data_IF_816118563978
#
_entry.id   IF_816118563978
#
_cell.length_a   1.000
_cell.length_b   1.000
_cell.length_c   1.000
_cell.angle_alpha   90.00
_cell.angle_beta   90.00
_cell.angle_gamma   90.00
#
_symmetry.space_group_name_H-M   'P 1'
#
loop_
_entity.id
_entity.type
_entity.pdbx_description
1 polymer ?
#
# COMPACT_ATOMS: atom_id res chain seq x y z
N UNK A 1 -1.82 -16.81 33.51
CA UNK A 1 -2.06 -18.54 32.76
C UNK A 1 -1.29 -18.42 31.89
N UNK A 2 -0.11 -19.34 31.59
CA UNK A 2 -0.18 -20.81 31.62
C UNK A 2 0.81 -21.09 32.46
N UNK A 3 0.79 -22.29 32.96
CA UNK A 3 1.77 -23.20 33.69
C UNK A 3 1.57 -24.26 32.49
N UNK A 4 2.88 -24.57 31.79
CA UNK A 4 3.15 -25.77 30.96
C UNK A 4 3.93 -26.97 32.09
N UNK A 5 3.15 -27.89 32.76
CA UNK A 5 3.38 -28.99 33.33
C UNK A 5 4.66 -29.84 32.56
N UNK A 6 5.71 -29.82 32.57
CA UNK A 6 6.69 -31.01 32.46
C UNK A 6 5.90 -32.11 32.72
N UNK A 7 5.38 -32.96 32.21
CA UNK A 7 5.37 -34.55 32.49
C UNK A 7 6.32 -35.68 32.41
N UNK A 8 7.10 -35.50 33.57
CA UNK A 8 8.45 -37.21 33.24
C UNK A 8 7.74 -38.07 33.02
N UNK A 9 6.99 -38.96 32.58
CA UNK A 9 7.19 -40.40 32.57
C UNK A 9 8.10 -41.21 32.79
N UNK A 10 8.72 -41.64 34.12
CA UNK A 10 9.30 -42.55 34.48
C UNK A 10 9.40 -43.98 34.52
N UNK A 11 9.24 -44.52 32.82
CA UNK A 11 9.29 -45.92 32.82
C UNK A 11 10.18 -46.71 32.93
N UNK A 12 10.44 -47.56 34.14
CA UNK A 12 10.99 -48.58 34.59
C UNK A 12 11.20 -50.18 33.60
N UNK A 13 12.18 -49.83 32.72
CA UNK A 13 12.28 -50.55 31.56
C UNK A 13 13.03 -52.05 32.31
N UNK A 14 11.88 -53.17 32.48
CA UNK A 14 12.72 -54.07 33.32
C UNK A 14 13.38 -55.25 32.68
N UNK A 15 14.66 -55.88 33.17
CA UNK A 15 15.61 -56.36 32.28
C UNK A 15 14.71 -57.79 32.03
N UNK A 16 14.49 -58.47 30.50
CA UNK A 16 14.36 -59.59 30.16
C UNK A 16 15.27 -60.07 29.23
N UNK A 17 15.94 -61.17 29.37
CA UNK A 17 17.25 -61.04 28.69
C UNK A 17 16.44 -62.65 27.94
N UNK A 18 16.17 -62.40 26.70
CA UNK A 18 15.98 -63.32 25.45
C UNK A 18 16.95 -62.71 23.99
N UNK A 19 17.87 -63.33 23.86
CA UNK A 19 18.34 -62.96 22.67
C UNK A 19 17.74 -62.94 21.21
N UNK A 20 17.94 -61.74 20.55
CA UNK A 20 17.35 -60.96 19.33
C UNK A 20 18.61 -60.81 18.27
N UNK A 21 18.21 -60.86 17.19
CA UNK A 21 19.06 -60.37 16.16
C UNK A 21 19.74 -58.68 16.05
N UNK A 22 20.99 -58.66 16.13
CA UNK A 22 20.79 -57.27 15.39
C UNK A 22 20.56 -56.14 15.93
N UNK A 23 20.52 -56.29 17.43
CA UNK A 23 20.06 -54.82 17.90
C UNK A 23 20.85 -53.51 16.86
N UNK A 24 19.92 -52.71 16.14
CA UNK A 24 20.16 -51.72 15.38
C UNK A 24 20.59 -50.69 16.81
N UNK A 25 21.82 -50.45 16.58
CA UNK A 25 22.38 -49.63 17.33
C UNK A 25 21.40 -48.25 17.66
N UNK A 26 20.93 -48.24 19.05
CA UNK A 26 20.05 -46.97 19.17
C UNK A 26 21.08 -45.31 19.57
N UNK A 27 21.32 -44.95 18.56
CA UNK A 27 22.33 -43.62 19.15
C UNK A 27 21.81 -42.97 19.45
N UNK A 28 20.50 -42.57 19.47
CA UNK A 28 20.05 -40.85 19.77
C UNK A 28 18.44 -41.59 20.72
N UNK A 29 18.45 -40.42 22.05
CA UNK A 29 16.93 -40.70 22.92
C UNK A 29 15.77 -40.88 22.03
N UNK A 30 14.66 -41.12 22.16
CA UNK A 30 13.28 -41.00 21.61
C UNK A 30 12.72 -39.42 21.79
N UNK A 31 13.08 -38.26 22.91
CA UNK A 31 13.22 -37.14 22.76
C UNK A 31 14.04 -36.59 21.88
N UNK A 32 15.22 -36.62 21.15
CA UNK A 32 15.91 -36.34 20.27
C UNK A 32 15.10 -36.77 18.54
N UNK A 33 14.89 -37.73 18.62
CA UNK A 33 13.93 -38.61 17.47
C UNK A 33 13.07 -37.52 17.26
N UNK A 34 12.29 -37.40 18.25
CA UNK A 34 11.30 -36.08 18.39
C UNK A 34 11.43 -34.60 17.43
N UNK A 35 12.53 -34.50 18.21
CA UNK A 35 12.88 -33.14 17.67
C UNK A 35 13.46 -33.43 15.90
N UNK A 36 14.48 -34.32 16.04
CA UNK A 36 14.47 -34.67 14.43
C UNK A 36 13.05 -34.38 13.19
N UNK A 37 11.90 -34.94 13.61
CA UNK A 37 10.92 -34.97 12.94
C UNK A 37 10.30 -33.75 12.97
N UNK A 38 10.80 -32.64 14.23
CA UNK A 38 10.36 -31.39 14.01
C UNK A 38 11.06 -29.96 12.91
N UNK A 39 12.28 -30.97 13.27
CA UNK A 39 13.33 -30.47 12.28
C UNK A 39 12.83 -30.06 10.92
N UNK A 40 12.22 -31.16 10.19
CA UNK A 40 12.18 -31.25 8.71
C UNK A 40 10.55 -30.56 8.66
N UNK A 41 9.64 -30.29 9.22
CA UNK A 41 8.71 -29.63 9.81
C UNK A 41 8.67 -27.98 9.59
N UNK A 42 9.43 -27.77 10.46
CA UNK A 42 10.01 -26.26 10.74
C UNK A 42 10.91 -25.97 9.72
N UNK A 43 11.43 -26.65 8.91
CA UNK A 43 12.42 -26.31 7.41
C UNK A 43 11.32 -26.26 6.45
N UNK A 44 10.33 -26.93 6.13
CA UNK A 44 9.61 -26.81 4.80
C UNK A 44 8.53 -25.81 5.35
N UNK A 45 8.15 -25.03 6.63
CA UNK A 45 7.39 -24.28 6.77
C UNK A 45 7.67 -22.93 6.70
N UNK A 46 9.18 -22.91 7.51
CA UNK A 46 10.14 -21.90 7.35
C UNK A 46 10.38 -21.69 5.41
N UNK A 47 11.34 -22.41 4.68
CA UNK A 47 11.15 -22.48 3.38
C UNK A 47 10.21 -21.85 2.84
N UNK A 48 8.57 -22.77 2.97
CA UNK A 48 7.51 -22.14 2.37
C UNK A 48 7.21 -20.82 2.14
N UNK A 49 7.81 -20.20 3.51
CA UNK A 49 6.88 -19.25 4.06
C UNK A 49 8.06 -18.15 3.89
N UNK A 50 9.47 -18.07 3.63
CA UNK A 50 9.80 -16.84 3.32
C UNK A 50 10.06 -16.62 2.30
N UNK A 51 10.11 -17.68 0.80
CA UNK A 51 10.02 -17.59 -0.50
C UNK A 51 8.38 -16.82 -0.92
N UNK A 52 7.39 -17.05 -0.31
CA UNK A 52 5.92 -16.89 -0.27
C UNK A 52 5.75 -15.15 0.34
N UNK A 53 6.32 -15.10 1.47
CA UNK A 53 6.87 -13.21 1.64
C UNK A 53 7.85 -12.67 0.91
N UNK A 54 8.74 -13.06 0.33
CA UNK A 54 9.61 -12.44 -0.75
C UNK A 54 8.83 -11.87 -1.89
N UNK A 55 7.72 -12.92 -2.35
CA UNK A 55 6.89 -12.96 -3.51
C UNK A 55 5.95 -11.81 -3.41
N UNK A 56 5.31 -11.38 -1.77
CA UNK A 56 4.72 -10.52 -1.71
C UNK A 56 5.58 -8.74 -1.52
N UNK A 57 6.69 -8.46 -1.82
CA UNK A 57 7.19 -7.55 -1.83
C UNK A 57 6.84 -6.70 -2.73
N UNK A 58 6.84 -5.89 -2.89
CA UNK A 58 6.68 -5.13 -4.94
C UNK A 58 7.80 -4.84 -4.96
N UNK A 59 9.27 -4.64 -4.20
CA UNK A 59 10.34 -4.04 -4.68
C UNK A 59 11.20 -5.13 -5.83
N UNK A 60 9.99 -6.40 -6.59
CA UNK A 60 10.53 -7.40 -6.84
C UNK A 60 11.78 -7.05 -8.28
N UNK A 61 13.00 -7.86 -7.50
CA UNK A 61 13.24 -8.89 -8.71
C UNK A 61 13.24 -8.91 -10.17
N UNK A 62 13.74 -7.70 -10.70
CA UNK A 62 14.02 -8.00 -12.57
C UNK A 62 15.80 -8.44 -12.14
N UNK A 63 16.05 -9.61 -12.84
CA UNK A 63 16.90 -10.20 -13.41
C UNK A 63 17.61 -11.47 -12.25
N UNK A 64 18.29 -12.55 -12.08
CA UNK A 64 19.18 -13.25 -11.69
C UNK A 64 20.46 -12.37 -11.67
N UNK A 65 20.67 -11.77 -10.38
CA UNK A 65 21.83 -11.35 -10.42
C UNK A 65 22.16 -11.79 -9.07
N UNK A 66 23.84 -12.64 -9.73
CA UNK A 66 24.95 -13.70 -8.59
C UNK A 66 24.59 -12.99 -7.34
N UNK A 67 24.80 -13.96 -6.38
CA UNK A 67 24.91 -13.88 -5.06
C UNK A 67 26.14 -13.54 -4.78
N UNK A 68 26.74 -12.19 -4.38
CA UNK A 68 27.45 -11.55 -3.87
C UNK A 68 27.70 -10.02 -4.06
N UNK A 69 26.53 -9.52 -4.19
CA UNK A 69 26.58 -8.00 -4.57
C UNK A 69 25.68 -7.05 -3.05
N UNK A 70 26.53 -7.04 -2.34
CA UNK A 70 26.17 -5.61 -1.30
C UNK A 70 25.42 -4.05 -1.63
N UNK A 71 24.29 -4.20 -1.40
CA UNK A 71 23.47 -2.86 -2.20
C UNK A 71 23.68 -2.53 -3.48
N UNK A 72 22.31 -3.16 -3.62
CA UNK A 72 21.80 -3.32 -5.04
C UNK A 72 21.52 -1.50 -4.85
N UNK A 73 21.26 -0.47 -5.73
CA UNK A 73 20.49 0.69 -5.86
C UNK A 73 18.68 0.41 -5.86
N UNK A 74 18.24 0.77 -4.74
CA UNK A 74 16.95 0.87 -4.36
C UNK A 74 15.96 0.78 -6.05
N UNK A 75 15.40 -0.34 -6.62
CA UNK A 75 14.13 -0.61 -7.65
C UNK A 75 13.34 0.08 -7.17
N UNK A 76 12.62 1.10 -8.37
CA UNK A 76 11.99 2.28 -7.69
C UNK A 76 10.70 1.51 -7.90
N UNK A 77 9.66 1.60 -6.80
CA UNK A 77 8.93 0.97 -6.58
C UNK A 77 7.63 1.73 -7.28
N UNK A 78 6.62 0.67 -7.76
CA UNK A 78 5.38 1.39 -8.78
C UNK A 78 5.13 2.84 -8.58
N UNK A 79 4.97 2.75 -7.16
CA UNK A 79 4.03 3.79 -6.20
C UNK A 79 5.18 5.42 -6.29
N UNK A 80 6.17 4.86 -6.24
CA UNK A 80 7.63 6.00 -6.82
C UNK A 80 6.91 6.37 -7.79
N UNK A 81 7.10 5.47 -9.18
CA UNK A 81 6.98 6.28 -10.16
C UNK A 81 5.64 6.97 -11.03
N UNK A 82 4.64 6.54 -9.99
CA UNK A 82 3.21 7.10 -10.37
C UNK A 82 3.68 8.74 -9.46
N UNK A 83 4.20 8.54 -8.38
CA UNK A 83 4.10 10.08 -7.40
C UNK A 83 4.79 11.03 -8.60
N UNK A 84 6.47 10.45 -9.20
CA UNK A 84 6.74 11.38 -9.66
C UNK A 84 6.27 11.80 -11.39
N UNK A 85 5.60 10.67 -11.62
CA UNK A 85 4.30 11.25 -12.69
C UNK A 85 3.66 12.45 -12.56
N UNK A 86 2.95 12.13 -11.75
CA UNK A 86 2.20 13.16 -10.84
C UNK A 86 2.62 14.83 -10.47
N UNK A 87 3.93 14.55 -10.41
CA UNK A 87 4.70 15.97 -9.56
C UNK A 87 5.17 16.53 -10.94
N UNK A 88 5.47 15.35 -12.00
CA UNK A 88 5.95 16.32 -12.94
C UNK A 88 5.15 16.77 -14.02
N UNK A 89 3.38 15.94 -13.51
CA UNK A 89 1.92 16.63 -14.53
C UNK A 89 1.92 17.79 -13.83
N UNK A 90 2.03 17.77 -12.66
CA UNK A 90 1.57 19.25 -11.52
C UNK A 90 2.63 20.40 -12.61
N UNK A 91 4.18 20.34 -12.41
CA UNK A 91 4.62 21.24 -12.98
C UNK A 91 4.61 21.97 -14.33
N UNK A 92 4.20 20.53 -15.31
CA UNK A 92 3.58 21.01 -16.83
C UNK A 92 2.17 21.98 -16.82
N UNK A 93 1.21 21.63 -15.84
CA UNK A 93 -0.07 22.41 -15.60
C UNK A 93 0.00 23.74 -15.16
N UNK A 94 1.58 24.09 -14.32
CA UNK A 94 1.12 25.20 -13.54
C UNK A 94 0.76 25.20 -12.25
N UNK A 95 1.40 26.26 -11.54
CA UNK A 95 0.25 26.79 -10.14
C UNK A 95 -1.27 27.45 -10.26
N UNK A 96 -1.40 27.89 -11.63
CA UNK A 96 -2.74 28.24 -11.93
C UNK A 96 -3.96 27.60 -12.56
N UNK A 97 -3.65 26.25 -12.29
CA UNK A 97 -4.60 25.28 -12.60
C UNK A 97 -4.70 24.62 -11.32
N UNK A 98 -6.07 24.46 -11.21
CA UNK A 98 -6.61 23.22 -10.04
C UNK A 98 -6.02 22.01 -9.64
N UNK A 99 -6.26 21.43 -10.98
CA UNK A 99 -5.21 20.14 -11.57
C UNK A 99 -4.21 20.00 -11.33
N UNK A 100 -3.38 21.39 -11.67
CA UNK A 100 -2.10 21.55 -11.42
C UNK A 100 -1.97 21.02 -10.03
N UNK A 101 -2.09 22.17 -9.25
CA UNK A 101 -2.29 21.79 -7.23
C UNK A 101 -2.55 20.66 -6.76
N UNK A 102 -3.34 20.13 -7.28
CA UNK A 102 -4.39 18.40 -6.97
C UNK A 102 -3.25 17.46 -7.22
N UNK A 103 -2.51 17.66 -8.69
CA UNK A 103 -1.65 16.75 -9.11
C UNK A 103 -0.27 16.50 -7.83
N UNK A 104 0.27 18.01 -7.94
CA UNK A 104 1.31 18.49 -6.93
C UNK A 104 1.10 17.57 -5.33
N UNK A 105 -0.15 18.18 -4.59
CA UNK A 105 -0.23 17.72 -3.46
C UNK A 105 -0.33 16.13 -3.41
N UNK A 106 -1.27 15.60 -4.43
CA UNK A 106 -1.39 14.10 -4.35
C UNK A 106 0.04 13.58 -4.97
N UNK A 107 0.97 14.40 -5.67
CA UNK A 107 1.98 13.56 -6.12
C UNK A 107 3.06 13.79 -4.99
N UNK A 108 3.27 14.47 -4.06
CA UNK A 108 3.58 14.49 -3.10
C UNK A 108 3.49 13.03 -1.96
N UNK A 109 2.23 13.39 -1.86
CA UNK A 109 1.55 12.36 -0.81
C UNK A 109 2.02 11.19 -1.01
N UNK A 110 1.76 10.20 -2.57
CA UNK A 110 1.75 9.23 -2.71
C UNK A 110 3.47 8.87 -2.71
N UNK A 111 4.36 9.82 -3.16
CA UNK A 111 6.12 10.02 -2.75
C UNK A 111 6.20 9.25 -1.28
N UNK A 112 5.69 10.05 -0.16
CA UNK A 112 5.83 9.87 1.19
C UNK A 112 4.95 8.44 1.29
N UNK A 113 3.69 7.72 1.04
CA UNK A 113 3.41 6.33 0.92
C UNK A 113 4.40 5.45 0.02
N UNK A 114 5.05 5.72 -0.52
CA UNK A 114 6.51 4.84 -1.67
C UNK A 114 7.27 4.80 -0.21
N UNK A 115 7.46 5.94 0.35
CA UNK A 115 9.01 5.98 1.69
C UNK A 115 8.35 4.89 2.89
N UNK A 116 7.33 4.93 2.94
CA UNK A 116 6.57 4.31 4.22
C UNK A 116 6.46 2.49 3.68
N UNK A 117 6.01 2.39 2.27
CA UNK A 117 5.92 1.28 2.12
C UNK A 117 7.77 0.27 1.92
N UNK A 118 8.94 1.52 0.88
CA UNK A 118 9.77 0.61 1.21
C UNK A 118 10.47 0.49 2.30
N UNK A 119 10.32 1.44 3.48
CA UNK A 119 10.52 1.30 4.87
C UNK A 119 9.86 -0.22 5.56
N UNK A 120 8.88 -0.40 4.98
CA UNK A 120 8.28 -1.71 5.65
C UNK A 120 8.68 -2.65 4.78
N UNK A 121 8.91 -2.59 3.60
CA UNK A 121 9.55 -3.81 3.18
C UNK A 121 10.62 -4.01 3.48
N UNK A 122 11.71 -3.10 3.48
CA UNK A 122 13.31 -3.20 4.24
C UNK A 122 13.12 -4.01 5.53
N UNK A 123 12.27 -3.45 6.19
CA UNK A 123 12.13 -3.77 7.38
C UNK A 123 11.84 -5.51 7.98
N UNK A 124 10.94 -6.03 6.91
CA UNK A 124 10.34 -7.36 6.75
C UNK A 124 11.32 -8.10 6.20
N UNK A 125 12.27 -7.37 5.12
CA UNK A 125 13.30 -8.62 4.08
C UNK A 125 14.10 -8.57 5.50
N UNK A 126 14.58 -7.96 6.39
CA UNK A 126 15.87 -7.89 7.28
C UNK A 126 15.64 -8.91 8.48
N UNK A 127 14.04 -8.47 8.92
CA UNK A 127 14.21 -8.77 10.55
C UNK A 127 13.05 -10.51 10.50
N UNK A 128 12.55 -10.85 9.25
CA UNK A 128 11.71 -11.54 9.05
C UNK A 128 12.28 -13.26 7.88
N UNK A 129 12.08 -12.39 6.63
CA UNK A 129 12.89 -13.23 5.67
C UNK A 129 14.09 -13.75 5.69
N UNK A 130 14.76 -12.59 5.84
CA UNK A 130 16.57 -13.20 6.03
C UNK A 130 16.68 -14.21 7.29
N UNK A 131 16.17 -14.01 8.16
CA UNK A 131 16.22 -15.35 9.48
C UNK A 131 15.53 -16.34 9.13
N UNK A 132 14.05 -16.41 8.54
CA UNK A 132 13.64 -17.75 8.23
C UNK A 132 14.32 -18.28 6.59
N UNK A 133 15.09 -17.41 6.24
CA UNK A 133 15.67 -18.08 5.06
C UNK A 133 17.16 -18.85 5.60
N UNK A 134 18.02 -18.37 6.71
CA UNK A 134 18.96 -18.81 7.26
C UNK A 134 18.40 -20.06 7.99
N UNK A 135 17.52 -19.83 8.74
CA UNK A 135 16.88 -21.38 9.32
C UNK A 135 16.72 -22.72 8.53
N UNK A 136 15.87 -22.21 7.62
CA UNK A 136 15.39 -23.32 6.40
C UNK A 136 16.29 -23.49 5.44
N UNK A 137 17.87 -23.01 5.37
CA UNK A 137 18.87 -23.31 4.29
C UNK A 137 19.90 -23.24 4.72
N UNK A 138 20.15 -22.92 6.04
CA UNK A 138 21.31 -22.92 6.59
C UNK A 138 21.73 -23.87 8.12
N UNK A 139 21.00 -23.16 8.84
CA UNK A 139 20.95 -24.34 10.19
C UNK A 139 20.49 -25.18 10.33
N UNK A 140 18.90 -25.67 9.99
CA UNK A 140 18.83 -26.94 9.86
C UNK A 140 19.16 -27.95 8.95
N UNK A 141 19.72 -27.42 7.48
CA UNK A 141 20.32 -28.59 6.81
C UNK A 141 22.09 -28.81 7.57
N UNK A 142 22.41 -27.92 8.23
CA UNK A 142 23.81 -28.14 8.94
C UNK A 142 23.40 -28.97 10.24
N UNK A 143 22.23 -29.38 10.46
CA UNK A 143 22.04 -30.78 11.41
C UNK A 143 21.70 -31.55 11.07
N UNK A 144 21.11 -31.88 10.21
CA UNK A 144 21.03 -32.45 9.26
C UNK A 144 22.05 -33.26 8.41
N UNK A 145 23.26 -32.93 8.39
CA UNK A 145 24.39 -33.38 7.47
C UNK A 145 25.11 -33.65 9.05
N UNK A 146 25.13 -33.78 9.66
CA UNK A 146 25.84 -33.77 11.54
C UNK A 146 25.18 -35.17 11.61
N UNK A 147 23.81 -35.26 11.29
CA UNK A 147 22.75 -36.18 11.74
C UNK A 147 23.71 -37.60 10.76
N UNK A 148 23.44 -37.00 9.24
CA UNK A 148 23.76 -38.29 8.17
C UNK A 148 25.81 -38.64 8.71
N UNK A 149 26.33 -37.77 9.12
CA UNK A 149 27.43 -37.92 9.73
C UNK A 149 27.56 -39.11 10.71
N UNK A 150 27.04 -38.73 11.69
CA UNK A 150 26.47 -39.27 12.98
C UNK A 150 26.30 -41.00 12.58
N UNK A 151 25.68 -41.00 11.41
CA UNK A 151 24.84 -42.31 10.74
C UNK A 151 26.00 -42.91 10.38
N UNK A 152 26.85 -42.41 10.18
CA UNK A 152 28.39 -43.13 8.86
C UNK A 152 29.25 -44.18 10.28
N UNK A 153 29.94 -42.91 11.40
CA UNK A 153 30.49 -43.14 12.12
C UNK A 153 29.92 -44.13 13.39
N UNK A 154 28.50 -44.65 13.41
CA UNK A 154 27.80 -45.24 13.74
C UNK A 154 28.20 -47.06 12.87
N UNK A 155 27.80 -46.89 11.79
CA UNK A 155 28.68 -48.11 10.87
C UNK A 155 30.54 -48.90 11.19
N UNK A 156 30.62 -47.36 11.20
CA UNK A 156 32.16 -47.32 11.54
C UNK A 156 33.09 -48.01 12.59
N UNK A 157 32.13 -47.42 13.86
CA UNK A 157 31.93 -48.35 14.89
C UNK A 157 31.86 -49.67 15.17
N UNK A 158 30.12 -49.85 14.51
CA UNK A 158 30.24 -51.69 14.98
C UNK A 158 30.68 -52.39 13.74
N UNK A 159 31.42 -51.77 12.83
CA UNK A 159 32.45 -52.48 11.80
C UNK A 159 33.86 -52.72 12.46
N UNK A 160 34.12 -52.26 13.12
CA UNK A 160 35.62 -52.09 14.26
C UNK A 160 35.58 -53.04 15.18
N UNK A 161 34.18 -52.78 16.06
CA UNK A 161 33.93 -53.50 16.92
C UNK A 161 33.84 -55.39 16.56
N UNK A 162 32.82 -55.41 15.38
CA UNK A 162 32.83 -56.60 14.39
C UNK A 162 34.38 -57.58 14.25
N UNK A 163 35.14 -57.01 13.51
CA UNK A 163 36.79 -56.85 13.25
C UNK A 163 37.99 -57.38 14.61
N UNK A 164 36.81 -56.72 16.21
CA UNK A 164 37.66 -57.01 17.13
C UNK A 164 37.37 -58.46 17.49
N UNK A 165 35.94 -58.49 17.75
CA UNK A 165 35.13 -59.78 17.97
C UNK A 165 35.26 -60.91 17.49
N UNK A 166 35.74 -60.64 15.84
CA UNK A 166 36.54 -61.78 15.34
C UNK A 166 37.39 -62.28 15.62
N UNK A 167 38.52 -61.01 15.70
CA UNK A 167 39.93 -61.37 16.30
C UNK A 167 39.61 -62.28 17.77
N UNK A 168 39.44 -62.18 18.77
CA UNK A 168 39.06 -62.71 19.55
C UNK A 168 38.31 -64.18 20.08
N UNK A 169 37.69 -64.29 19.40
CA UNK A 169 36.88 -65.41 18.86
C UNK A 169 38.16 -66.17 18.38
N UNK A 170 38.94 -66.15 17.13
CA UNK A 170 39.76 -66.72 16.61
C UNK A 170 40.71 -67.13 17.86
N UNK A 171 41.27 -67.02 18.75
CA UNK A 171 42.40 -66.66 19.63
C UNK A 171 42.04 -67.83 20.55
N UNK A 172 40.56 -68.41 20.74
CA UNK A 172 40.48 -69.71 21.91
C UNK A 172 41.27 -70.75 21.17
N UNK A 173 41.55 -71.30 19.85
CA UNK A 173 41.50 -72.34 19.68
C UNK A 173 43.14 -72.75 19.14
N UNK A 174 43.69 -71.82 18.93
CA UNK A 174 45.37 -72.77 18.54
C UNK A 174 46.10 -72.07 20.23
N UNK A 175 46.74 -73.62 20.45
CA UNK A 175 48.01 -73.72 21.30
C UNK A 175 49.06 -73.58 20.60
N UNK A 176 49.69 -71.87 20.39
CA UNK A 176 51.06 -71.53 20.08
C UNK A 176 51.48 -70.82 19.76
N UNK A 177 52.60 -70.20 20.48
CA UNK A 177 53.22 -69.35 20.99
C UNK A 177 53.67 -68.20 20.16
N UNK A 178 53.24 -66.83 20.85
CA UNK A 178 53.83 -64.97 20.30
C UNK A 178 53.50 -65.31 18.70
N UNK A 179 53.40 -63.52 18.75
CA UNK A 179 52.47 -62.30 18.91
C UNK A 179 51.06 -62.24 18.62
N UNK A 180 50.17 -62.67 19.43
CA UNK A 180 48.84 -62.17 18.81
C UNK A 180 48.16 -61.54 20.20
N UNK A 181 48.78 -60.85 21.28
CA UNK A 181 48.33 -59.53 21.62
C UNK A 181 48.15 -58.23 21.20
N UNK A 182 49.77 -58.40 20.48
CA UNK A 182 50.27 -56.86 19.57
C UNK A 182 48.60 -56.77 18.55
N UNK A 183 48.43 -57.43 17.66
CA UNK A 183 46.91 -57.16 17.21
C UNK A 183 45.67 -57.68 18.07
N UNK A 184 45.68 -57.63 18.67
CA UNK A 184 44.40 -57.98 19.23
C UNK A 184 44.36 -56.19 20.27
N UNK A 185 44.78 -55.98 20.52
CA UNK A 185 45.43 -54.65 21.33
C UNK A 185 45.11 -53.32 20.32
N UNK A 186 46.38 -53.74 18.99
CA UNK A 186 45.37 -52.60 17.97
C UNK A 186 44.18 -52.42 17.67
N UNK A 187 43.54 -53.66 17.74
CA UNK A 187 42.15 -53.82 17.04
C UNK A 187 41.35 -53.36 17.97
N UNK A 188 41.42 -53.59 19.34
CA UNK A 188 40.41 -52.77 20.33
C UNK A 188 41.01 -50.98 20.42
N UNK A 189 42.34 -51.03 20.22
CA UNK A 189 42.87 -49.31 20.15
C UNK A 189 41.63 -48.73 18.89
N UNK A 190 42.21 -49.41 17.72
CA UNK A 190 40.95 -48.76 16.41
C UNK A 190 39.57 -48.96 17.13
N UNK A 191 38.96 -50.08 17.65
CA UNK A 191 37.16 -49.92 18.07
C UNK A 191 36.72 -49.03 19.46
N UNK A 192 37.87 -48.67 19.96
CA UNK A 192 38.18 -47.50 21.35
C UNK A 192 37.91 -46.41 20.68
N UNK A 193 38.68 -46.17 19.85
CA UNK A 193 38.74 -44.65 18.47
C UNK A 193 37.50 -44.51 17.85
N UNK A 194 37.35 -45.65 17.24
CA UNK A 194 35.85 -45.16 16.50
C UNK A 194 34.45 -45.13 17.56
N UNK A 195 34.80 -45.74 18.90
CA UNK A 195 33.18 -45.19 19.76
C UNK A 195 33.54 -44.05 19.84
N UNK A 196 34.84 -43.32 20.48
CA UNK A 196 35.00 -42.35 21.14
C UNK A 196 34.57 -40.96 19.63
N UNK A 197 34.90 -41.08 18.46
CA UNK A 197 34.91 -40.24 17.53
C UNK A 197 32.99 -40.05 17.20
N UNK A 198 32.43 -41.34 17.37
CA UNK A 198 30.90 -41.25 17.11
C UNK A 198 30.61 -40.65 18.68
N UNK A 199 30.53 -40.82 19.72
CA UNK A 199 30.54 -40.60 20.61
C UNK A 199 30.06 -38.56 21.01
N UNK A 200 31.32 -38.43 20.49
CA UNK A 200 31.64 -36.60 20.59
C UNK A 200 30.48 -36.65 19.10
N UNK A 201 30.45 -37.24 17.90
CA UNK A 201 29.92 -36.42 16.96
C UNK A 201 28.06 -36.75 17.39
N UNK A 202 27.61 -37.93 18.47
CA UNK A 202 26.30 -37.63 18.98
C UNK A 202 26.09 -36.46 19.51
N UNK A 203 27.25 -36.51 20.67
CA UNK A 203 27.01 -35.29 22.17
C UNK A 203 26.45 -34.12 21.09
N UNK A 204 28.07 -33.67 20.21
CA UNK A 204 27.45 -32.19 19.37
C UNK A 204 26.33 -32.10 18.70
N UNK A 205 25.35 -33.27 18.10
CA UNK A 205 24.84 -33.29 17.32
C UNK A 205 23.02 -33.35 18.50
N UNK A 206 23.29 -33.72 19.34
CA UNK A 206 22.17 -33.58 20.98
C UNK A 206 22.41 -32.09 21.30
N UNK A 207 23.41 -31.32 21.58
CA UNK A 207 23.61 -29.83 21.72
C UNK A 207 23.05 -29.37 21.12
N UNK A 208 23.28 -29.39 19.49
CA UNK A 208 22.82 -28.61 18.51
C UNK A 208 20.77 -28.78 18.26
N UNK A 209 20.46 -29.90 18.19
CA UNK A 209 19.02 -30.36 18.30
C UNK A 209 18.60 -29.66 19.85
N UNK A 210 19.08 -29.68 21.27
CA UNK A 210 18.36 -28.94 21.95
C UNK A 210 18.77 -27.24 22.17
N UNK A 211 19.37 -26.79 21.49
CA UNK A 211 19.51 -25.15 21.28
C UNK A 211 18.89 -25.18 19.82
N UNK A 212 18.66 -25.96 19.07
CA UNK A 212 17.18 -25.23 18.08
C UNK A 212 16.02 -25.56 18.97
N UNK A 213 15.66 -26.65 19.40
CA UNK A 213 14.66 -26.30 20.27
C UNK A 213 14.58 -25.17 21.48
N UNK A 214 15.61 -24.92 21.73
CA UNK A 214 15.53 -23.32 22.87
C UNK A 214 15.32 -21.90 22.15
N UNK A 215 16.09 -22.37 20.95
CA UNK A 215 15.37 -20.94 20.49
C UNK A 215 13.79 -20.64 19.67
N UNK A 216 12.99 -21.74 20.00
CA UNK A 216 12.04 -22.11 19.25
C UNK A 216 10.60 -21.01 19.18
N UNK A 217 11.14 -20.01 20.78
CA UNK A 217 10.65 -19.06 21.37
C UNK A 217 10.99 -17.84 19.85
N UNK A 218 12.44 -17.34 19.82
CA UNK A 218 12.72 -16.79 18.82
C UNK A 218 12.07 -16.75 17.53
N UNK A 219 12.38 -17.86 16.80
CA UNK A 219 11.90 -18.34 15.59
C UNK A 219 10.18 -18.06 15.61
N UNK A 220 9.28 -18.15 16.68
CA UNK A 220 8.05 -17.80 16.94
C UNK A 220 8.03 -16.03 16.40
N UNK A 221 9.01 -15.70 17.28
CA UNK A 221 9.13 -14.02 17.37
C UNK A 221 9.38 -13.55 15.74
N UNK A 222 9.74 -14.36 15.10
CA UNK A 222 9.72 -13.76 13.63
C UNK A 222 8.08 -13.14 12.87
N UNK A 223 7.18 -14.38 13.62
CA UNK A 223 6.34 -14.12 13.09
C UNK A 223 5.23 -12.42 14.09
N UNK A 224 5.87 -12.30 14.86
CA UNK A 224 5.21 -11.29 15.52
C UNK A 224 5.66 -9.99 15.06
N UNK A 225 6.98 -9.93 14.78
CA UNK A 225 7.50 -8.55 14.19
C UNK A 225 6.87 -8.90 12.73
N UNK A 226 6.53 -9.51 12.26
CA UNK A 226 5.54 -9.27 10.84
C UNK A 226 4.96 -8.70 10.98
N UNK A 227 4.07 -9.09 11.78
CA UNK A 227 2.57 -8.64 12.19
C UNK A 227 2.50 -7.41 12.66
N UNK A 228 3.59 -6.88 13.59
CA UNK A 228 3.91 -5.57 14.54
C UNK A 228 4.21 -4.50 13.01
N UNK A 229 5.67 -5.00 12.64
CA UNK A 229 5.88 -4.05 10.96
C UNK A 229 4.38 -3.62 10.19
N UNK A 230 3.69 -4.95 10.14
CA UNK A 230 2.47 -4.43 8.77
C UNK A 230 1.67 -3.44 9.33
N UNK A 231 0.88 -3.72 10.71
CA UNK A 231 0.35 -2.80 11.58
C UNK A 231 0.36 -1.38 11.74
N UNK A 232 2.48 -1.33 11.67
CA UNK A 232 2.67 -0.09 11.94
C UNK A 232 2.79 0.53 10.42
N UNK A 233 3.00 -0.30 9.51
CA UNK A 233 3.15 0.67 8.47
C UNK A 233 2.02 1.32 7.64
N UNK A 234 0.73 0.20 7.94
CA UNK A 234 -0.99 0.99 7.29
C UNK A 234 -1.38 1.53 8.78
N UNK A 235 -1.20 1.81 9.89
CA UNK A 235 -1.19 2.87 10.56
C UNK A 235 -0.82 4.30 10.50
N UNK A 236 0.56 4.23 10.15
CA UNK A 236 1.29 5.54 9.33
C UNK A 236 0.65 6.13 7.99
N UNK A 237 0.51 4.98 7.19
CA UNK A 237 -0.28 5.57 5.82
C UNK A 237 -1.48 6.04 5.68
N UNK A 238 -2.06 5.56 6.88
CA UNK A 238 -3.53 5.98 7.66
C UNK A 238 -3.35 7.55 7.90
N UNK A 239 -2.48 7.35 8.80
CA UNK A 239 -2.44 8.81 9.38
C UNK A 239 -2.11 9.73 8.74
N UNK A 240 -1.22 9.58 7.40
CA UNK A 240 -0.88 10.58 6.40
C UNK A 240 -2.12 10.84 5.41
N UNK A 241 -2.65 9.60 4.85
CA UNK A 241 -3.87 10.06 4.15
C UNK A 241 -4.72 10.70 5.10
N UNK A 242 -4.82 10.57 6.35
CA UNK A 242 -6.37 11.32 7.23
C UNK A 242 -5.63 12.53 6.72
N UNK A 243 -4.49 13.03 7.29
CA UNK A 243 -4.13 14.26 6.94
C UNK A 243 -4.09 15.20 5.89
N UNK A 244 -4.01 14.67 4.72
CA UNK A 244 -3.91 15.27 3.45
C UNK A 244 -5.31 15.16 2.42
N UNK A 245 -6.37 14.59 2.86
CA UNK A 245 -7.59 15.05 2.74
C UNK A 245 -8.49 16.20 3.20
N UNK A 246 -8.29 16.82 4.09
CA UNK A 246 -8.57 17.82 4.48
C UNK A 246 -8.10 18.76 3.41
N UNK A 247 -6.75 18.72 3.13
CA UNK A 247 -6.26 19.76 2.41
C UNK A 247 -6.62 19.50 1.00
N UNK A 248 -6.78 18.39 0.30
CA UNK A 248 -7.63 18.39 -0.56
C UNK A 248 -8.77 18.76 -0.85
N UNK A 249 -10.25 18.77 0.61
CA UNK A 249 -11.00 19.41 -0.29
C UNK A 249 -10.54 21.51 0.12
N UNK A 250 -9.89 22.10 1.11
CA UNK A 250 -9.56 22.80 1.19
C UNK A 250 -9.32 23.57 -0.24
N UNK A 251 -8.20 22.90 -1.09
CA UNK A 251 -8.33 23.47 -2.20
C UNK A 251 -9.35 23.41 -3.10
N UNK A 252 -9.91 22.49 -3.17
CA UNK A 252 -11.00 22.24 -4.32
C UNK A 252 -12.30 23.47 -3.75
N UNK A 253 -12.82 24.11 -2.34
CA UNK A 253 -13.48 24.90 -2.28
C UNK A 253 -12.49 26.00 -2.47
N UNK A 254 -11.55 25.93 -2.12
CA UNK A 254 -10.91 27.37 -2.73
C UNK A 254 -10.99 28.02 -3.69
N UNK A 255 -10.82 26.83 -5.00
CA UNK A 255 -10.44 26.84 -6.05
C UNK A 255 -12.55 28.06 -6.89
N UNK A 256 -11.90 28.95 -7.28
CA UNK A 256 -13.03 29.98 -7.83
C UNK A 256 -13.08 29.41 -9.33
N UNK A 257 -13.66 28.54 -9.66
CA UNK A 257 -14.13 28.64 -11.01
C UNK A 257 -15.39 27.89 -10.75
N UNK A 258 -17.21 28.78 -11.37
CA UNK A 258 -18.32 28.14 -10.96
C UNK A 258 -19.23 28.76 -12.35
N UNK A 259 -19.76 28.15 -12.94
CA UNK A 259 -20.44 28.98 -13.84
C UNK A 259 -21.34 29.60 -13.23
N UNK A 260 -22.13 30.28 -13.81
CA UNK A 260 -23.07 30.91 -14.05
C UNK A 260 -24.48 30.99 -14.62
N UNK A 261 -24.76 30.20 -15.10
CA UNK A 261 -25.86 30.05 -16.00
C UNK A 261 -26.61 28.60 -15.23
N UNK A 262 -27.81 28.86 -14.83
CA UNK A 262 -28.23 27.84 -14.06
C UNK A 262 -28.31 27.63 -12.98
N UNK A 263 -27.15 28.81 -11.89
CA UNK A 263 -27.18 28.95 -10.64
C UNK A 263 -28.29 29.81 -9.91
N UNK A 264 -28.27 30.02 -8.61
CA UNK A 264 -28.79 31.24 -8.11
C UNK A 264 -28.14 32.28 -8.06
N UNK A 265 -28.96 33.48 -8.41
CA UNK A 265 -27.90 34.32 -8.46
C UNK A 265 -27.32 35.32 -7.06
N UNK A 266 -27.64 34.75 -6.41
CA UNK A 266 -26.74 35.37 -5.18
C UNK A 266 -25.76 34.57 -4.28
N UNK A 267 -25.33 32.84 -5.02
CA UNK A 267 -24.41 31.74 -4.83
C UNK A 267 -23.33 32.46 -5.40
N UNK A 268 -23.50 32.89 -6.79
CA UNK A 268 -22.57 32.73 -7.82
C UNK A 268 -21.87 34.24 -7.79
N UNK A 269 -22.37 35.66 -6.90
CA UNK A 269 -22.25 36.63 -6.67
C UNK A 269 -21.42 36.73 -5.77
N UNK A 270 -21.39 36.17 -4.10
CA UNK A 270 -21.33 35.61 -3.16
C UNK A 270 -19.73 35.37 -3.54
N UNK A 271 -19.65 34.01 -4.20
CA UNK A 271 -18.59 33.53 -4.81
C UNK A 271 -17.43 34.59 -5.86
N UNK A 272 -17.97 35.37 -6.21
CA UNK A 272 -17.24 36.11 -7.36
C UNK A 272 -16.61 37.28 -6.25
N UNK A 273 -17.16 37.29 -4.99
CA UNK A 273 -17.51 38.92 -4.65
C UNK A 273 -18.29 39.91 -5.82
N UNK A 274 -19.03 39.96 -6.49
CA UNK A 274 -19.35 41.11 -7.31
C UNK A 274 -20.71 41.19 -6.86
N UNK A 275 -20.79 42.73 -7.26
CA UNK A 275 -22.46 43.33 -7.06
C UNK A 275 -23.48 42.74 -8.24
N UNK A 276 -22.66 42.95 -9.33
CA UNK A 276 -23.26 42.25 -11.16
C UNK A 276 -22.49 41.23 -11.09
N UNK A 277 -23.86 40.45 -11.92
CA UNK A 277 -23.21 39.29 -12.36
C UNK A 277 -22.69 39.63 -13.94
N UNK A 278 -21.34 38.76 -13.93
CA UNK A 278 -20.62 38.74 -15.16
C UNK A 278 -21.49 38.77 -16.73
N UNK A 279 -22.10 37.87 -16.47
CA UNK A 279 -23.06 37.89 -18.01
C UNK A 279 -24.05 38.81 -18.07
N UNK A 280 -24.76 39.66 -17.21
CA UNK A 280 -25.30 40.75 -17.39
C UNK A 280 -24.46 41.65 -17.61
N UNK A 281 -23.35 42.56 -16.77
CA UNK A 281 -22.20 43.22 -16.89
C UNK A 281 -21.53 42.81 -17.93
N UNK A 282 -21.03 42.29 -18.47
CA UNK A 282 -20.53 41.66 -19.89
C UNK A 282 -21.52 42.10 -21.39
N UNK A 283 -22.50 41.49 -21.13
CA UNK A 283 -23.43 41.58 -22.13
C UNK A 283 -23.92 42.83 -22.16
N UNK A 284 -24.43 43.51 -21.20
CA UNK A 284 -24.91 44.96 -21.02
C UNK A 284 -24.09 45.92 -21.60
N UNK A 285 -22.25 45.77 -21.00
CA UNK A 285 -21.65 46.37 -21.59
C UNK A 285 -21.12 46.51 -23.79
N UNK A 286 -21.15 45.58 -23.71
CA UNK A 286 -20.96 44.89 -25.19
C UNK A 286 -22.38 45.88 -26.24
N UNK A 287 -23.31 45.21 -25.46
CA UNK A 287 -24.83 45.87 -26.65
C UNK A 287 -24.64 47.18 -26.41
N UNK A 288 -24.27 48.39 -25.49
CA UNK A 288 -23.91 49.14 -25.27
C UNK A 288 -23.01 50.12 -26.06
N UNK A 289 -21.67 49.34 -26.41
CA UNK A 289 -20.68 49.73 -26.94
C UNK A 289 -20.68 49.45 -28.84
N UNK A 290 -21.32 48.64 -28.94
CA UNK A 290 -21.85 47.94 -30.46
C UNK A 290 -23.09 47.40 -30.92
N UNK A 291 -23.86 46.99 -30.21
CA UNK A 291 -25.12 46.80 -30.75
C UNK A 291 -26.39 47.32 -30.53
N UNK A 292 -26.68 48.89 -29.97
CA UNK A 292 -27.39 49.44 -30.29
C UNK A 292 -28.30 49.59 -31.04
N UNK A 293 -27.73 50.39 -32.60
CA UNK A 293 -27.77 50.48 -33.44
C UNK A 293 -28.29 49.17 -34.30
N UNK A 294 -28.63 48.05 -34.03
CA UNK A 294 -28.89 46.49 -34.74
C UNK A 294 -30.38 46.50 -34.37
N UNK A 295 -31.42 46.31 -35.58
CA UNK A 295 -32.19 45.49 -35.37
C UNK A 295 -32.46 44.40 -34.98
N UNK A 296 -33.59 44.21 -33.70
CA UNK A 296 -34.01 42.95 -33.11
C UNK A 296 -32.78 42.42 -32.29
N UNK A 297 -32.61 42.87 -31.59
CA UNK A 297 -31.30 42.21 -30.90
C UNK A 297 -32.16 41.08 -29.77
N UNK A 298 -33.07 41.62 -29.39
CA UNK A 298 -34.30 40.42 -28.23
C UNK A 298 -35.04 39.28 -29.16
N UNK A 299 -35.17 40.05 -30.21
CA UNK A 299 -36.06 39.41 -31.32
C UNK A 299 -35.62 38.37 -32.15
N UNK A 300 -34.45 38.46 -33.04
CA UNK A 300 -34.01 37.58 -33.75
C UNK A 300 -33.12 36.69 -33.13
N UNK A 301 -33.47 35.08 -33.44
CA UNK A 301 -32.37 34.24 -32.84
C UNK A 301 -31.04 34.24 -33.41
N UNK A 302 -29.92 34.23 -32.74
CA UNK A 302 -28.51 34.29 -33.14
C UNK A 302 -28.27 32.55 -33.46
N UNK A 303 -27.34 32.67 -34.74
CA UNK A 303 -26.33 31.32 -34.70
C UNK A 303 -26.40 30.29 -33.52
N UNK A 304 -27.07 29.20 -33.02
CA UNK A 304 -26.50 28.07 -31.72
C UNK A 304 -25.41 27.81 -31.61
N UNK A 305 -24.21 27.73 -32.65
CA UNK A 305 -22.88 27.41 -32.15
C UNK A 305 -22.61 29.03 -31.57
N UNK A 306 -22.32 29.97 -32.44
CA UNK A 306 -22.13 31.26 -31.96
C UNK A 306 -22.57 31.44 -29.85
N UNK A 307 -23.94 31.30 -30.03
CA UNK A 307 -24.58 31.24 -29.02
C UNK A 307 -24.49 30.37 -28.14
N UNK A 308 -23.60 29.26 -28.05
CA UNK A 308 -23.35 28.14 -27.59
C UNK A 308 -21.46 28.31 -26.91
N UNK A 309 -21.13 28.55 -27.81
CA UNK A 309 -19.69 29.50 -27.79
C UNK A 309 -19.37 30.42 -26.84
N UNK A 310 -20.46 31.82 -26.71
CA UNK A 310 -20.22 32.67 -26.16
C UNK A 310 -20.70 33.01 -24.83
N UNK A 311 -21.87 31.60 -24.50
CA UNK A 311 -22.44 31.07 -23.25
C UNK A 311 -21.62 30.77 -22.56
N UNK A 312 -20.55 29.68 -23.04
CA UNK A 312 -19.30 29.45 -22.59
C UNK A 312 -18.27 29.83 -22.27
N UNK A 313 -18.25 31.01 -22.64
CA UNK A 313 -16.62 31.78 -22.27
C UNK A 313 -17.41 33.00 -21.60
N UNK A 314 -18.49 33.50 -21.17
CA UNK A 314 -19.34 33.78 -19.87
C UNK A 314 -19.00 33.05 -18.71
N UNK A 315 -19.24 31.40 -18.93
CA UNK A 315 -20.04 30.72 -17.72
C UNK A 315 -18.42 30.17 -17.76
N UNK A 316 -17.05 30.28 -18.27
CA UNK A 316 -15.87 30.36 -17.19
C UNK A 316 -15.21 31.42 -16.94
N UNK A 317 -15.43 32.51 -17.45
CA UNK A 317 -15.40 33.80 -17.11
C UNK A 317 -14.05 34.43 -18.38
N UNK A 318 -14.11 33.97 -18.63
CA UNK A 318 -13.34 33.85 -20.29
C UNK A 318 -13.91 34.76 -21.27
N UNK A 319 -13.55 36.74 -21.67
CA UNK A 319 -14.44 37.09 -22.62
C UNK A 319 -13.34 37.54 -23.54
N UNK A 320 -13.17 37.48 -24.98
CA UNK A 320 -12.63 38.08 -26.06
C UNK A 320 -14.39 39.27 -26.24
N UNK A 321 -13.50 40.06 -26.11
CA UNK A 321 -14.86 41.63 -26.66
C UNK A 321 -14.98 42.23 -27.71
N UNK A 322 -13.62 41.59 -28.46
CA UNK A 322 -13.35 41.87 -30.08
C UNK A 322 -13.83 40.47 -30.95
N UNK A 323 -13.83 39.41 -30.24
CA UNK A 323 -14.45 38.18 -30.90
C UNK A 323 -15.93 38.27 -31.61
N UNK A 324 -16.75 38.97 -30.13
CA UNK A 324 -18.05 38.85 -29.48
C UNK A 324 -18.83 40.13 -30.60
N UNK A 325 -17.93 41.22 -30.41
CA UNK A 325 -18.61 42.53 -30.86
C UNK A 325 -19.58 42.53 -32.22
N UNK A 326 -18.88 41.81 -32.72
CA UNK A 326 -19.54 41.40 -34.24
C UNK A 326 -20.71 40.47 -34.67
N UNK A 327 -21.24 40.34 -33.54
CA UNK A 327 -22.39 39.92 -33.78
C UNK A 327 -23.43 40.07 -32.26
N UNK A 328 -24.17 41.41 -32.42
CA UNK A 328 -24.92 41.86 -31.15
C UNK A 328 -26.31 40.54 -30.85
N UNK A 329 -26.87 39.66 -31.56
CA UNK A 329 -27.56 39.22 -31.88
C UNK A 329 -26.79 37.79 -30.67
N UNK A 330 -25.64 37.44 -30.84
CA UNK A 330 -25.41 36.78 -29.79
C UNK A 330 -25.33 37.38 -28.56
N UNK A 331 -24.98 38.18 -28.28
CA UNK A 331 -24.70 38.91 -27.11
C UNK A 331 -26.29 38.54 -26.51
N UNK A 332 -26.85 39.63 -26.96
CA UNK A 332 -28.66 39.62 -26.71
C UNK A 332 -29.42 38.31 -26.48
N UNK A 333 -28.52 37.24 -27.26
CA UNK A 333 -28.79 35.57 -26.96
C UNK A 333 -28.69 35.15 -25.19
N UNK A 334 -27.29 35.50 -25.52
CA UNK A 334 -26.28 35.41 -24.31
C UNK A 334 -27.33 35.91 -23.08
N UNK A 335 -27.49 37.10 -23.13
CA UNK A 335 -27.96 38.01 -21.93
C UNK A 335 -29.40 37.36 -22.04
N UNK A 336 -30.41 36.98 -22.55
CA UNK A 336 -31.43 36.23 -22.38
C UNK A 336 -31.77 34.93 -21.82
N UNK A 337 -30.61 34.23 -22.28
CA UNK A 337 -30.07 32.55 -21.56
C UNK A 337 -30.13 32.53 -20.57
N UNK A 338 -29.17 33.48 -20.15
CA UNK A 338 -28.47 33.76 -18.43
C UNK A 338 -30.21 33.93 -17.88
N UNK A 339 -30.48 35.11 -17.81
CA UNK A 339 -32.07 35.61 -17.31
C UNK A 339 -32.97 34.80 -17.27
N UNK A 340 -33.34 33.43 -18.33
CA UNK A 340 -33.89 32.65 -18.44
C UNK A 340 -33.62 31.44 -18.11
N UNK A 341 -32.49 31.14 -17.49
CA UNK A 341 -32.10 29.77 -16.65
C UNK A 341 -31.67 30.27 -15.41
N UNK A 342 -32.12 31.24 -14.87
CA UNK A 342 -31.89 31.58 -13.41
C UNK A 342 -32.85 30.67 -12.83
N UNK A 343 -32.61 29.66 -11.65
CA UNK A 343 -33.70 29.19 -11.11
C UNK A 343 -34.57 30.24 -10.63
N UNK A 344 -34.71 31.17 -10.43
CA UNK A 344 -35.24 31.97 -10.09
C UNK A 344 -35.38 33.34 -10.75
N UNK A 345 -36.56 33.84 -11.35
CA UNK A 345 -35.88 34.91 -12.39
C UNK A 345 -35.62 36.24 -11.44
N UNK A 346 -35.32 37.21 -12.20
CA UNK A 346 -34.60 38.44 -11.83
C UNK A 346 -35.75 39.16 -11.07
N UNK A 347 -36.56 39.34 -11.46
CA UNK A 347 -37.78 39.82 -11.50
C UNK A 347 -38.59 39.66 -9.85
N UNK A 348 -37.63 38.00 -9.42
CA UNK A 348 -38.84 37.56 -8.27
C UNK A 348 -40.65 36.43 -8.52
N UNK A 349 -40.23 35.42 -8.15
CA UNK A 349 -41.67 35.06 -8.57
C UNK A 349 -42.38 35.60 -7.43
N UNK A 350 -42.33 36.14 -6.29
CA UNK A 350 -42.94 36.44 -5.09
C UNK A 350 -43.78 37.78 -5.36
N UNK A 351 -42.52 38.75 -6.31
CA UNK A 351 -43.00 40.06 -6.39
C UNK A 351 -44.34 39.69 -7.81
N UNK A 352 -44.47 38.72 -8.67
CA UNK A 352 -45.08 38.35 -9.75
C UNK A 352 -46.69 39.15 -9.53
N UNK A 353 -47.31 39.25 -8.71
CA UNK A 353 -48.47 39.57 -9.00
C UNK A 353 -48.20 41.39 -8.57
N UNK A 354 -47.41 41.81 -7.76
CA UNK A 354 -47.13 43.43 -8.04
C UNK A 354 -47.01 43.85 -9.58
N UNK A 355 -46.01 43.51 -10.13
CA UNK A 355 -45.56 43.52 -11.22
C UNK A 355 -46.67 43.84 -12.00
N UNK A 356 -47.73 42.72 -12.60
CA UNK A 356 -48.92 42.40 -12.82
C UNK A 356 -50.02 43.83 -12.62
N UNK A 357 -50.12 43.86 -11.43
CA UNK A 357 -51.29 44.85 -11.16
C UNK A 357 -50.35 46.20 -11.62
N UNK A 358 -49.22 46.34 -11.08
CA UNK A 358 -48.45 48.01 -11.43
C UNK A 358 -48.96 48.11 -13.06
N UNK A 359 -48.72 46.74 -14.09
CA UNK A 359 -48.84 46.89 -15.22
C UNK A 359 -50.22 47.37 -16.15
N UNK A 360 -51.23 47.11 -15.13
CA UNK A 360 -52.47 47.25 -15.44
C UNK A 360 -52.93 48.60 -15.15
N UNK A 361 -52.05 49.81 -14.32
CA UNK A 361 -52.50 50.77 -14.32
C UNK A 361 -52.72 51.82 -15.33
N UNK A 362 -53.89 52.23 -16.10
CA UNK A 362 -53.88 53.15 -16.99
C UNK A 362 -53.22 54.50 -16.74
N UNK A 363 -53.67 55.17 -15.58
CA UNK A 363 -52.70 56.79 -15.15
C UNK A 363 -51.22 56.04 -15.15
N UNK A 364 -50.65 57.11 -16.25
CA UNK A 364 -49.55 56.42 -16.70
C UNK A 364 -48.44 57.13 -14.97
N UNK A 365 -48.59 58.24 -14.23
CA UNK A 365 -47.56 58.68 -13.33
C UNK A 365 -48.18 57.67 -11.98
N UNK A 366 -49.33 57.05 -11.60
CA UNK A 366 -49.49 55.54 -10.92
C UNK A 366 -49.33 54.75 -11.22
N UNK A 367 -48.97 54.32 -12.57
CA UNK A 367 -48.25 52.79 -13.22
C UNK A 367 -46.62 52.95 -12.88
N UNK A 368 -46.21 54.47 -12.92
CA UNK A 368 -44.51 54.45 -12.72
C UNK A 368 -44.61 54.27 -10.81
N UNK A 369 -45.16 54.73 -10.02
CA UNK A 369 -45.18 54.97 -8.89
C UNK A 369 -45.31 53.34 -8.44
N UNK A 370 -46.42 52.76 -8.85
CA UNK A 370 -46.26 51.33 -8.69
C UNK A 370 -45.34 50.22 -9.34
N UNK A 371 -44.51 50.48 -10.62
CA UNK A 371 -43.30 49.85 -10.58
C UNK A 371 -42.48 50.28 -10.27
N UNK A 372 -41.99 51.24 -9.43
CA UNK A 372 -40.80 51.98 -8.28
C UNK A 372 -41.23 50.84 -7.31
N UNK A 373 -42.25 51.43 -6.74
CA UNK A 373 -42.47 50.50 -5.47
C UNK A 373 -42.64 49.15 -5.60
N UNK A 374 -42.85 48.31 -6.60
CA UNK A 374 -42.09 47.18 -6.60
C UNK A 374 -40.58 46.56 -6.87
N UNK A 375 -40.01 48.04 -7.60
CA UNK A 375 -38.34 47.55 -8.08
C UNK A 375 -37.91 47.40 -6.29
N UNK A 376 -38.17 48.54 -5.55
CA UNK A 376 -37.99 48.60 -4.29
C UNK A 376 -37.85 47.75 -3.33
N UNK A 377 -38.79 46.56 -3.31
CA UNK A 377 -39.25 45.56 -2.99
C UNK A 377 -37.80 44.25 -3.63
N UNK A 378 -37.58 44.63 -4.46
CA UNK A 378 -36.47 43.13 -4.68
C UNK A 378 -35.30 43.29 -3.98
N UNK A 379 -35.15 42.01 -3.62
CA UNK A 379 -33.45 41.83 -2.76
C UNK A 379 -32.41 42.32 -3.56
N UNK A 380 -31.79 42.59 -2.41
CA UNK A 380 -30.25 43.57 -2.77
C UNK A 380 -30.06 43.09 -3.91
N UNK A 381 -29.25 41.93 -4.35
CA UNK A 381 -28.79 40.84 -5.33
C UNK A 381 -29.73 41.46 -6.90
N UNK A 382 -31.13 40.59 -6.70
CA UNK A 382 -31.74 40.77 -7.75
C UNK A 382 -31.91 42.48 -7.83
N UNK A 383 -32.48 43.18 -7.03
CA UNK A 383 -31.94 44.68 -7.15
C UNK A 383 -31.14 45.53 -8.04
N UNK A 384 -29.82 44.99 -7.57
CA UNK A 384 -28.63 45.63 -8.13
C UNK A 384 -28.34 45.14 -9.39
N UNK A 385 -29.05 44.09 -9.75
CA UNK A 385 -28.76 43.31 -11.35
C UNK A 385 -29.89 44.09 -12.52
N UNK A 386 -31.01 44.27 -11.52
CA UNK A 386 -32.27 44.64 -12.43
C UNK A 386 -32.43 46.48 -12.44
N UNK A 387 -31.41 46.98 -11.76
CA UNK A 387 -31.39 48.36 -12.05
C UNK A 387 -30.56 48.87 -12.80
#
# INVERSE_FOLDING_TARGET
MWKRKLTISRTRASRRHSLAPAEKTEVLSEDLLQVEKRLELVKQVSHSTHKKLTACLQGQQGVEVDKKSVRSPSKKLPLTTLAQCMVEGSAVLGDDSLLGKMLKLCGDTQDKLAQELITFELTIERDVVEPLYDLAEVEIPNIQKQRKHLAKLVLDMDSARTRYFQSTKSSGLSSNIQPTGAKADHLREEMEEAANRMEICRDQLSADMYNFVAKEIDYASYFQTMIEAQAEYHRKSLELLQSVLPQIKAQQESWVEKPCYGKPLEDHLALSGRDIAFPIEACVTMLLECGMQEEGLFRIAPSASKLKKLKASLDCGVLDVQEYSADPHAIAGALKSYLRELPEPLMTLDLYNDWIQASNIQDQDKRLQALLGACEKLPPANGNNFK
#
